data_IF_002267652562
#
_entry.id   IF_002267652562
#
_cell.length_a   1.000
_cell.length_b   1.000
_cell.length_c   1.000
_cell.angle_alpha   90.00
_cell.angle_beta   90.00
_cell.angle_gamma   90.00
#
_symmetry.space_group_name_H-M   'P 1'
#
loop_
_entity.id
_entity.type
_entity.pdbx_description
1 polymer ?
#
# COMPACT_ATOMS: atom_id res chain seq x y z
N UNK A 1 -1.29 15.69 -3.87
CA UNK A 1 -1.36 14.70 -5.62
C UNK A 1 -0.70 13.60 -5.47
N UNK A 2 -1.12 12.74 -6.47
CA UNK A 2 -0.21 11.43 -6.01
C UNK A 2 0.92 11.11 -7.87
N UNK A 3 -0.04 12.06 -8.44
CA UNK A 3 1.56 11.90 -9.49
C UNK A 3 3.22 12.80 -9.55
N UNK A 4 3.10 13.45 -8.65
CA UNK A 4 4.45 13.95 -8.22
C UNK A 4 5.24 12.67 -7.72
N UNK A 5 5.13 11.69 -7.34
CA UNK A 5 5.29 10.12 -6.71
C UNK A 5 6.37 9.71 -7.75
N UNK A 6 5.03 9.03 -8.97
CA UNK A 6 5.58 8.12 -9.78
C UNK A 6 6.60 9.05 -10.63
N UNK A 7 6.44 10.66 -11.24
CA UNK A 7 7.29 11.26 -11.61
C UNK A 7 8.92 11.14 -10.95
N UNK A 8 8.87 11.39 -9.72
CA UNK A 8 10.20 11.59 -8.96
C UNK A 8 10.68 10.44 -8.92
N UNK A 9 9.91 9.24 -8.52
CA UNK A 9 10.37 7.73 -8.25
C UNK A 9 11.29 7.37 -10.27
N UNK A 10 10.41 7.67 -11.16
CA UNK A 10 10.75 7.44 -12.32
C UNK A 10 12.15 8.31 -12.84
N UNK A 11 12.43 9.34 -12.10
CA UNK A 11 13.71 9.91 -11.97
C UNK A 11 14.89 9.07 -11.92
N UNK A 12 14.75 8.16 -10.44
CA UNK A 12 15.60 7.30 -9.99
C UNK A 12 15.64 5.91 -10.24
N UNK A 13 14.68 5.62 -10.51
CA UNK A 13 14.55 4.46 -10.82
C UNK A 13 15.64 3.49 -11.24
N UNK A 14 16.15 3.96 -12.30
CA UNK A 14 17.39 3.29 -13.20
C UNK A 14 18.53 3.19 -12.04
N UNK A 15 18.87 4.08 -11.12
CA UNK A 15 20.07 4.45 -10.35
C UNK A 15 19.76 3.17 -9.04
N UNK A 16 18.79 3.44 -9.06
CA UNK A 16 18.01 2.42 -7.71
C UNK A 16 17.41 0.60 -7.66
N UNK A 17 17.93 0.47 -9.14
CA UNK A 17 17.37 -0.89 -10.41
C UNK A 17 15.73 -0.67 -9.76
N UNK A 18 14.96 -0.27 -9.74
CA UNK A 18 13.31 -0.47 -9.47
C UNK A 18 12.91 0.04 -10.82
N UNK A 19 11.99 -1.01 -10.67
CA UNK A 19 10.72 -0.58 -12.10
C UNK A 19 9.73 0.12 -11.35
N UNK A 20 9.54 1.29 -12.15
CA UNK A 20 8.73 2.20 -12.23
C UNK A 20 7.59 1.90 -13.73
N UNK A 21 6.33 2.09 -14.13
CA UNK A 21 5.40 1.91 -14.87
C UNK A 21 4.15 3.67 -14.38
N UNK A 22 3.33 4.15 -15.93
CA UNK A 22 2.15 4.23 -15.75
C UNK A 22 1.71 3.17 -16.36
N UNK A 23 0.60 2.01 -15.10
CA UNK A 23 -0.86 1.73 -15.54
C UNK A 23 -1.69 2.58 -16.65
N UNK A 24 -2.67 1.56 -16.77
CA UNK A 24 -3.37 1.95 -17.88
C UNK A 24 -4.70 2.65 -17.13
N UNK A 25 -4.66 2.47 -15.83
CA UNK A 25 -5.97 2.70 -14.50
C UNK A 25 -5.68 2.14 -13.44
N UNK A 26 -5.78 3.05 -12.26
CA UNK A 26 -5.49 2.90 -10.67
C UNK A 26 -5.53 1.48 -10.64
N UNK A 27 -6.98 1.06 -10.84
CA UNK A 27 -7.37 -0.91 -10.94
C UNK A 27 -6.27 -1.58 -11.52
N UNK A 28 -5.99 -1.37 -12.59
CA UNK A 28 -4.69 -2.20 -13.04
C UNK A 28 -3.37 -1.67 -12.32
N UNK A 29 -3.17 -0.25 -12.23
CA UNK A 29 -1.86 -0.11 -11.41
C UNK A 29 -1.52 -1.18 -9.89
N UNK A 30 -2.56 -1.31 -9.57
CA UNK A 30 -3.09 -2.14 -7.91
C UNK A 30 -2.94 -3.66 -8.18
N UNK A 31 -3.35 -3.90 -8.95
CA UNK A 31 -3.22 -5.18 -9.45
C UNK A 31 -2.01 -6.02 -9.95
N UNK A 32 -1.50 -5.24 -11.02
CA UNK A 32 0.04 -5.43 -11.04
C UNK A 32 1.09 -5.23 -9.74
N UNK A 33 0.78 -4.29 -8.75
CA UNK A 33 1.26 -3.77 -7.55
C UNK A 33 1.32 -5.12 -6.69
N UNK A 34 -0.24 -5.90 -6.98
CA UNK A 34 -0.51 -6.49 -6.31
C UNK A 34 0.49 -8.72 -6.43
N UNK A 35 0.57 -8.56 -7.79
CA UNK A 35 1.53 -9.67 -8.46
C UNK A 35 2.54 -9.90 -8.22
N UNK A 36 3.58 -8.45 -8.58
CA UNK A 36 4.76 -8.51 -7.85
C UNK A 36 5.04 -8.59 -6.26
N UNK A 37 3.72 -8.34 -5.64
CA UNK A 37 3.82 -8.49 -4.56
C UNK A 37 4.17 -10.35 -3.78
N UNK A 38 2.75 -10.99 -4.46
CA UNK A 38 2.22 -12.15 -4.87
C UNK A 38 3.95 -13.16 -5.02
N UNK A 39 4.60 -12.36 -5.66
CA UNK A 39 5.80 -13.31 -6.24
C UNK A 39 7.28 -12.65 -5.39
N UNK A 40 6.35 -12.37 -4.07
CA UNK A 40 8.09 -11.85 -3.39
C UNK A 40 8.96 -10.59 -3.59
N UNK A 41 8.47 -9.68 -4.32
CA UNK A 41 8.98 -8.60 -4.13
C UNK A 41 8.09 -7.50 -3.67
N UNK A 42 9.09 -6.24 -3.42
CA UNK A 42 8.23 -4.92 -2.81
C UNK A 42 7.68 -4.45 -3.60
N UNK A 43 6.61 -4.09 -3.42
CA UNK A 43 5.31 -2.93 -4.77
C UNK A 43 4.44 -2.01 -3.94
N UNK A 44 4.82 -1.39 -4.70
CA UNK A 44 3.08 -0.24 -3.92
C UNK A 44 2.72 0.25 -5.30
N UNK A 45 1.39 0.74 -5.20
CA UNK A 45 0.84 1.75 -6.05
C UNK A 45 0.49 3.23 -5.57
N UNK A 46 0.31 4.03 -6.16
CA UNK A 46 0.18 5.71 -5.36
C UNK A 46 -1.05 6.20 -6.64
N UNK A 47 -2.18 6.80 -5.71
CA UNK A 47 -3.70 6.87 -6.20
C UNK A 47 -4.34 8.05 -5.54
N UNK A 48 -5.37 8.83 -5.71
CA UNK A 48 -5.73 9.69 -5.15
C UNK A 48 -6.55 9.10 -4.70
N UNK A 49 -7.29 9.27 -3.32
CA UNK A 49 -9.05 8.64 -3.07
C UNK A 49 -9.61 7.94 -4.06
N UNK A 50 -9.77 8.93 -5.13
CA UNK A 50 -10.90 9.10 -5.97
C UNK A 50 -10.30 7.60 -7.28
N UNK A 51 -9.50 7.13 -7.31
CA UNK A 51 -8.81 6.63 -7.58
C UNK A 51 -8.70 4.78 -6.38
N UNK A 52 -8.69 5.37 -5.57
CA UNK A 52 -8.93 3.92 -4.40
C UNK A 52 -10.71 3.36 -5.10
N UNK A 53 -11.32 4.34 -5.47
CA UNK A 53 -12.15 3.74 -5.50
C UNK A 53 -12.45 2.73 -6.87
N UNK A 54 -11.57 2.98 -7.97
CA UNK A 54 -12.03 2.40 -8.99
C UNK A 54 -10.92 0.98 -8.99
N UNK A 55 -10.01 1.04 -8.17
CA UNK A 55 -9.71 -0.01 -7.34
C UNK A 55 -10.22 -0.74 -6.20
N UNK A 56 -11.51 -0.22 -5.84
CA UNK A 56 -12.02 -0.83 -4.98
C UNK A 56 -12.20 -2.33 -4.89
N UNK A 57 -12.69 -3.33 -5.93
CA UNK A 57 -12.87 -4.71 -6.27
C UNK A 57 -11.61 -5.32 -6.10
N UNK A 58 -10.45 -4.89 -6.53
CA UNK A 58 -9.15 -6.14 -6.64
C UNK A 58 -8.48 -5.73 -5.09
N UNK A 59 -8.73 -4.30 -4.40
CA UNK A 59 -8.10 -3.66 -3.26
C UNK A 59 -9.02 -4.86 -2.16
N UNK A 60 -10.27 -5.09 -1.71
CA UNK A 60 -10.86 -5.61 -1.13
C UNK A 60 -10.76 -7.43 -1.29
N UNK A 61 -10.34 -7.71 -2.47
CA UNK A 61 -9.64 -8.99 -2.65
C UNK A 61 -8.20 -9.50 -1.94
N UNK A 62 -7.44 -8.71 -2.31
CA UNK A 62 -6.30 -8.29 -2.09
C UNK A 62 -6.11 -8.17 -0.22
N UNK A 63 -6.96 -7.56 0.18
CA UNK A 63 -6.87 -7.86 1.80
C UNK A 63 -7.09 -9.13 2.52
N UNK A 64 -7.81 -9.64 1.59
CA UNK A 64 -7.71 -11.85 2.03
C UNK A 64 -6.57 -12.41 1.62
N UNK A 65 -6.06 -12.04 0.21
CA UNK A 65 -4.80 -12.29 -0.37
C UNK A 65 -3.97 -12.13 0.58
N UNK A 66 -3.72 -11.26 0.63
CA UNK A 66 -2.39 -10.34 1.98
C UNK A 66 -0.98 -9.98 0.81
N UNK A 67 0.09 -10.00 1.60
CA UNK A 67 1.24 -10.24 0.72
C UNK A 67 2.49 -11.11 0.60
N UNK A 68 3.19 -11.18 0.07
CA UNK A 68 4.10 -12.20 0.48
C UNK A 68 5.64 -11.34 0.25
N UNK A 69 5.68 -10.47 -0.20
CA UNK A 69 6.97 -9.85 -0.75
C UNK A 69 7.04 -8.12 -0.07
N UNK A 70 5.72 -7.77 0.48
CA UNK A 70 4.98 -6.25 0.65
C UNK A 70 4.49 -5.64 -0.14
N UNK A 71 3.53 -5.06 0.35
CA UNK A 71 2.67 -4.54 -0.61
C UNK A 71 2.06 -2.99 0.13
N UNK A 72 2.20 -2.20 -0.52
CA UNK A 72 2.01 -0.47 -0.12
C UNK A 72 1.08 -0.27 -1.04
N UNK A 73 -0.12 0.42 -0.47
CA UNK A 73 -1.29 1.71 -1.25
C UNK A 73 -0.91 2.87 -0.76
N UNK A 74 -0.40 3.86 -1.78
CA UNK A 74 -0.69 4.92 -0.93
C UNK A 74 -1.66 6.04 -1.37
N UNK A 75 -2.23 6.55 -0.46
CA UNK A 75 -3.45 6.89 -1.00
C UNK A 75 -3.16 8.92 -0.75
N UNK A 76 -3.29 9.34 -1.60
CA UNK A 76 -2.65 10.70 -1.28
C UNK A 76 -4.83 11.75 -1.58
N UNK A 77 -5.46 11.49 0.16
CA UNK A 77 -6.27 11.93 0.12
C UNK A 77 -6.63 13.70 0.11
N UNK A 78 -7.50 14.27 -0.32
CA UNK A 78 -7.64 16.15 -0.55
C UNK A 78 -8.82 15.76 0.43
N UNK A 79 -8.87 16.47 1.44
CA UNK A 79 -9.74 16.98 2.51
C UNK A 79 -10.02 18.24 2.04
N UNK A 80 -10.97 18.82 2.07
CA UNK A 80 -11.96 19.83 1.33
C UNK A 80 -11.96 19.88 0.23
N UNK A 81 -10.91 18.88 -0.81
CA UNK A 81 -11.62 18.91 -1.84
C UNK A 81 -10.39 19.71 -3.09
N UNK A 82 -9.77 20.48 -2.78
CA UNK A 82 -8.78 21.04 -3.22
C UNK A 82 -8.28 21.39 -4.85
N UNK A 83 -8.16 20.11 -5.09
CA UNK A 83 -7.93 19.66 -6.76
C UNK A 83 -8.79 18.55 -7.22
N UNK A 84 -9.79 18.30 -6.47
CA UNK A 84 -10.80 17.08 -6.51
C UNK A 84 -12.22 17.57 -6.59
N UNK A 85 -12.74 16.31 -7.05
CA UNK A 85 -14.34 16.36 -7.56
C UNK A 85 -15.07 16.79 -6.24
N UNK A 86 -14.59 15.65 -5.31
CA UNK A 86 -15.44 15.67 -4.18
C UNK A 86 -14.40 15.26 -3.02
N UNK A 87 -14.90 15.44 -1.57
CA UNK A 87 -14.14 14.76 -0.48
C UNK A 87 -14.32 13.31 -0.22
N UNK A 88 -13.66 12.94 0.31
CA UNK A 88 -13.57 11.10 0.69
C UNK A 88 -12.63 10.68 1.74
N UNK A 89 -12.82 10.33 2.57
CA UNK A 89 -11.93 9.63 3.35
C UNK A 89 -12.07 8.00 3.16
N UNK A 90 -10.49 8.03 3.09
CA UNK A 90 -9.81 6.11 2.56
C UNK A 90 -9.99 5.41 3.45
N UNK A 91 -10.09 5.67 4.72
CA UNK A 91 -10.08 5.38 5.80
C UNK A 91 -10.71 4.18 6.22
N UNK A 92 -12.11 4.80 5.83
CA UNK A 92 -13.66 3.86 5.69
C UNK A 92 -13.53 2.99 4.64
N UNK A 93 -12.76 3.01 3.68
CA UNK A 93 -12.68 1.89 2.41
C UNK A 93 -11.39 1.05 3.22
N UNK A 94 -10.80 1.65 3.65
CA UNK A 94 -9.68 1.01 4.58
C UNK A 94 -10.33 -0.25 5.52
N UNK A 95 -10.99 0.46 6.13
CA UNK A 95 -11.96 -0.13 7.59
C UNK A 95 -12.50 -0.97 6.65
N UNK A 96 -13.74 -1.11 5.90
CA UNK A 96 -14.03 -2.80 5.12
C UNK A 96 -13.39 -3.49 4.81
N UNK A 97 -12.10 -3.26 4.27
CA UNK A 97 -11.19 -4.30 3.61
C UNK A 97 -10.53 -4.72 5.36
N UNK A 98 -10.50 -4.67 6.35
CA UNK A 98 -9.36 -4.91 7.36
C UNK A 98 -8.13 -4.37 7.29
N UNK A 99 -7.81 -3.73 6.37
CA UNK A 99 -6.48 -3.17 5.79
C UNK A 99 -5.85 -1.92 6.87
N UNK A 100 -5.12 -1.45 7.58
CA UNK A 100 -4.34 -0.78 8.44
C UNK A 100 -3.66 0.15 7.80
N UNK A 101 -3.65 1.06 8.07
CA UNK A 101 -3.10 2.71 7.97
C UNK A 101 -2.35 3.00 8.54
N UNK A 102 -1.12 3.80 8.39
CA UNK A 102 -0.29 4.97 8.62
C UNK A 102 -0.35 6.26 7.99
N UNK A 103 -0.55 6.95 8.79
CA UNK A 103 -1.14 8.72 8.19
C UNK A 103 0.09 9.54 9.50
N UNK A 104 1.04 9.76 8.66
CA UNK A 104 2.20 10.66 8.44
C UNK A 104 1.37 12.22 9.11
N UNK A 105 1.73 12.58 10.30
CA UNK A 105 1.44 13.81 10.64
C UNK A 105 2.41 15.01 10.37
N UNK A 106 3.91 14.79 9.85
CA UNK A 106 4.96 15.17 9.37
C UNK A 106 5.83 14.82 7.89
N UNK A 107 6.88 15.33 7.36
CA UNK A 107 7.61 15.31 6.29
C UNK A 107 8.52 14.29 6.82
N UNK A 108 8.76 14.03 7.77
CA UNK A 108 10.08 12.97 8.62
C UNK A 108 9.38 11.76 8.62
N UNK A 109 7.68 12.15 9.24
CA UNK A 109 7.17 10.55 9.79
C UNK A 109 6.50 10.11 8.01
N UNK A 110 6.21 10.68 7.07
CA UNK A 110 5.90 10.38 5.72
C UNK A 110 7.15 9.46 4.96
N UNK A 111 8.34 9.94 5.19
CA UNK A 111 9.37 9.30 4.99
C UNK A 111 9.95 8.02 5.70
N UNK A 112 9.83 7.93 6.87
CA UNK A 112 9.79 6.76 7.62
C UNK A 112 8.47 5.96 7.51
N UNK A 113 7.62 5.70 8.00
CA UNK A 113 6.33 5.47 8.03
C UNK A 113 6.11 4.79 6.29
N UNK A 114 6.67 5.09 5.61
CA UNK A 114 6.77 4.42 3.93
C UNK A 114 7.78 3.02 4.34
N UNK A 115 9.42 3.22 4.79
CA UNK A 115 9.46 2.26 5.25
C UNK A 115 9.23 1.59 6.14
N UNK A 116 8.67 1.57 7.37
CA UNK A 116 7.77 0.31 8.05
C UNK A 116 6.86 -0.15 7.32
N UNK A 117 5.48 0.52 6.37
CA UNK A 117 4.88 0.49 5.67
C UNK A 117 5.40 -1.33 5.02
N UNK A 118 6.69 -1.31 4.44
CA UNK A 118 6.57 -2.23 3.79
C UNK A 118 7.41 -3.34 4.65
N UNK A 119 7.80 -3.27 5.77
CA UNK A 119 8.64 -3.98 7.10
C UNK A 119 7.27 -4.87 7.51
N UNK A 120 6.31 -4.11 8.09
CA UNK A 120 4.91 -4.40 8.62
C UNK A 120 4.57 -5.34 7.86
N UNK A 121 4.33 -4.78 6.10
CA UNK A 121 3.30 -5.38 5.13
C UNK A 121 4.34 -7.27 5.23
N UNK A 122 5.93 -7.50 5.07
CA UNK A 122 6.44 -8.64 4.96
C UNK A 122 6.15 -9.01 6.57
N UNK A 123 6.15 -8.66 7.37
CA UNK A 123 5.89 -9.33 8.68
C UNK A 123 4.85 -9.54 9.14
N UNK A 124 3.69 -9.03 8.85
CA UNK A 124 2.15 -9.76 8.89
C UNK A 124 1.78 -10.43 7.56
N UNK A 125 2.40 -10.33 6.37
CA UNK A 125 2.03 -10.95 5.33
C UNK A 125 0.69 -10.26 5.02
N UNK A 126 0.19 -9.16 4.82
CA UNK A 126 -0.92 -8.41 4.80
C UNK A 126 -0.18 -6.69 3.92
N UNK A 127 -1.47 -6.42 3.35
CA UNK A 127 -1.34 -5.07 2.45
C UNK A 127 -1.54 -4.01 3.61
N UNK A 128 -0.57 -2.85 3.56
CA UNK A 128 -1.07 -1.59 3.82
C UNK A 128 -1.27 -0.70 3.31
N UNK A 129 -2.00 0.47 4.12
CA UNK A 129 -2.09 1.45 3.45
C UNK A 129 -1.54 2.68 3.88
N UNK A 130 -0.64 3.75 3.41
CA UNK A 130 0.60 4.59 3.68
C UNK A 130 -1.19 5.99 3.10
N UNK A 131 -1.68 6.99 4.39
CA UNK A 131 -2.63 7.68 3.84
C UNK A 131 -1.60 9.62 4.21
N UNK A 132 -1.92 10.34 2.77
CA UNK A 132 -1.05 11.00 2.49
C UNK A 132 -2.02 12.18 2.58
N UNK A 133 -2.38 13.07 2.99
CA UNK A 133 -2.92 14.38 2.71
C UNK A 133 -2.60 15.48 2.29
N UNK A 134 -3.23 16.41 1.81
CA UNK A 134 -2.62 17.38 1.22
C UNK A 134 -1.89 18.61 1.62
N UNK A 135 -1.97 18.84 3.20
CA UNK A 135 -0.71 19.43 3.70
C UNK A 135 0.33 18.50 3.71
N UNK A 136 0.38 17.53 3.70
CA UNK A 136 1.55 16.91 3.73
C UNK A 136 2.55 16.56 2.69
N UNK A 137 1.22 16.29 1.31
CA UNK A 137 1.93 15.69 0.05
C UNK A 137 2.20 17.39 -0.47
N UNK A 138 2.21 18.32 -0.03
CA UNK A 138 2.82 19.61 0.00
C UNK A 138 3.68 20.31 0.10
N UNK A 139 4.11 19.68 1.38
CA UNK A 139 5.09 20.17 2.46
C UNK A 139 6.60 20.02 2.05
N UNK A 140 7.24 21.11 2.51
CA UNK A 140 8.99 20.43 2.57
C UNK A 140 9.52 21.09 4.07
N UNK A 141 10.34 20.09 4.07
CA UNK A 141 11.08 20.37 5.65
C UNK A 141 12.07 19.56 5.39
N UNK A 142 13.37 19.72 6.07
CA UNK A 142 14.44 18.94 6.56
C UNK A 142 14.28 17.82 6.71
N UNK A 143 15.02 16.84 6.30
CA UNK A 143 14.55 15.08 6.92
C UNK A 143 16.09 14.63 7.13
N UNK A 144 16.20 13.60 8.10
CA UNK A 144 17.24 12.56 8.41
C UNK A 144 16.91 11.51 7.15
N UNK A 145 17.53 11.77 6.41
CA UNK A 145 17.82 9.66 5.94
C UNK A 145 18.58 8.89 6.64
N UNK A 146 17.81 8.09 6.01
CA UNK A 146 17.94 6.23 6.56
C UNK A 146 18.85 5.90 5.77
N UNK A 147 19.62 4.66 5.85
CA UNK A 147 20.34 3.30 5.03
C UNK A 147 19.25 2.79 3.77
N UNK A 148 19.68 2.98 2.45
CA UNK A 148 18.88 2.51 1.60
C UNK A 148 19.17 1.00 1.57
N UNK A 149 18.21 0.37 1.71
CA UNK A 149 18.54 -1.69 1.66
C UNK A 149 18.55 -1.73 0.05
N UNK A 150 20.21 -2.32 -0.01
CA UNK A 150 20.48 -2.54 -1.45
C UNK A 150 20.09 -4.23 -1.60
N UNK A 151 19.16 -4.64 -1.00
CA UNK A 151 18.83 -5.67 -0.80
C UNK A 151 17.83 -6.03 -2.39
N UNK A 152 18.23 -7.46 -3.45
CA UNK A 152 17.57 -7.92 -4.60
C UNK A 152 17.19 -9.01 -4.32
N UNK A 153 15.80 -9.34 -4.67
CA UNK A 153 14.56 -10.24 -4.26
C UNK A 153 14.33 -10.30 -5.92
N UNK A 154 14.62 -11.43 -6.01
CA UNK A 154 14.11 -12.44 -7.51
C UNK A 154 12.56 -12.85 -7.17
N UNK A 155 11.79 -12.16 -8.29
CA UNK A 155 10.22 -12.28 -7.86
C UNK A 155 10.04 -14.15 -8.53
N UNK A 156 9.14 -14.51 -7.80
CA UNK A 156 8.72 -16.42 -8.38
C UNK A 156 7.26 -16.52 -7.80
N UNK A 157 7.11 -16.63 -8.70
CA UNK A 157 5.26 -16.97 -8.81
C UNK A 157 5.17 -18.24 -8.39
N UNK A 158 4.54 -18.94 -7.78
CA UNK A 158 3.83 -20.07 -7.27
C UNK A 158 2.34 -20.02 -7.07
N UNK A 159 2.06 -21.09 -8.24
CA UNK A 159 1.03 -21.66 -8.45
C UNK A 159 -0.23 -22.31 -6.97
N UNK A 160 -0.95 -21.43 -6.50
CA UNK A 160 -1.39 -22.19 -4.72
C UNK A 160 -3.12 -21.72 -5.29
N UNK A 161 -4.25 -22.20 -5.75
CA UNK A 161 -5.29 -22.04 -6.46
C UNK A 161 -6.68 -21.62 -4.78
N UNK A 162 -5.28 -22.50 -3.83
CA UNK A 162 -6.33 -22.12 -2.20
C UNK A 162 -6.35 -20.80 -1.82
N UNK A 163 -4.74 -20.74 -2.26
CA UNK A 163 -4.72 -19.23 -1.83
C UNK A 163 -4.88 -17.76 -2.73
N UNK A 164 -5.14 -18.36 -3.80
CA UNK A 164 -4.94 -16.92 -5.54
C UNK A 164 -6.08 -17.16 -5.81
N UNK A 165 -7.21 -18.07 -5.43
CA UNK A 165 -8.40 -17.85 -6.69
C UNK A 165 -9.86 -18.02 -5.95
N UNK A 166 -10.08 -17.00 -5.67
CA UNK A 166 -10.88 -16.48 -4.52
C UNK A 166 -12.59 -16.59 -5.18
N UNK A 167 -12.84 -17.67 -5.26
CA UNK A 167 -14.31 -18.70 -4.96
C UNK A 167 -14.60 -18.41 -4.04
N UNK A 168 -16.13 -18.39 -3.44
CA UNK A 168 -16.71 -18.13 -2.53
C UNK A 168 -16.35 -18.93 -1.32
N UNK A 169 -15.70 -20.19 -1.80
CA UNK A 169 -15.17 -21.55 -0.86
C UNK A 169 -14.29 -21.12 -0.11
N UNK A 170 -13.07 -20.25 -1.67
CA UNK A 170 -11.58 -19.89 -0.88
C UNK A 170 -11.71 -18.69 0.08
N UNK A 171 -12.65 -17.72 -0.19
CA UNK A 171 -12.93 -16.25 0.36
C UNK A 171 -13.89 -16.67 2.28
N UNK A 172 -14.79 -17.44 1.94
CA UNK A 172 -15.15 -18.33 3.35
C UNK A 172 -14.19 -18.81 4.30
N UNK A 173 -12.90 -19.41 3.67
CA UNK A 173 -12.21 -19.77 4.66
C UNK A 173 -11.04 -18.90 4.99
N UNK A 174 -10.66 -17.87 3.65
CA UNK A 174 -9.88 -17.11 4.10
C UNK A 174 -10.13 -15.80 5.02
N UNK A 175 -11.17 -15.53 4.92
CA UNK A 175 -12.13 -14.43 5.88
C UNK A 175 -11.36 -14.49 7.35
N UNK A 176 -11.20 -15.38 7.71
CA UNK A 176 -10.98 -15.89 9.63
C UNK A 176 -9.32 -15.12 9.75
N UNK A 177 -8.63 -15.76 8.41
CA UNK A 177 -7.23 -15.73 9.04
C UNK A 177 -6.93 -14.18 8.32
N UNK A 178 -7.47 -13.70 7.70
CA UNK A 178 -7.53 -12.08 7.48
C UNK A 178 -7.97 -11.13 8.59
N UNK A 179 -8.80 -11.88 9.03
CA UNK A 179 -9.36 -10.96 10.76
C UNK A 179 -8.04 -11.18 11.64
N UNK A 180 -7.64 -12.55 11.91
CA UNK A 180 -6.73 -13.20 12.79
C UNK A 180 -5.19 -12.00 12.21
N UNK A 181 -4.94 -12.13 11.00
CA UNK A 181 -3.45 -10.93 10.87
C UNK A 181 -4.04 -9.59 11.24
N UNK A 182 -5.30 -9.03 11.14
CA UNK A 182 -5.48 -7.64 11.26
C UNK A 182 -5.38 -7.23 12.83
N UNK A 183 -5.75 -8.95 13.85
CA UNK A 183 -5.70 -7.89 15.37
C UNK A 183 -4.22 -8.40 15.45
N UNK A 184 -3.63 -9.43 15.34
CA UNK A 184 -2.10 -9.35 15.36
C UNK A 184 -1.58 -7.56 15.34
N UNK A 185 -2.03 -7.51 14.28
CA UNK A 185 -1.31 -6.09 14.04
C UNK A 185 -1.96 -4.75 14.50
N UNK A 186 -3.19 -5.25 14.89
CA UNK A 186 -3.82 -3.81 16.23
C UNK A 186 -3.55 -4.24 17.27
N UNK A 187 -2.73 -5.26 18.02
CA UNK A 187 -2.19 -5.35 19.10
C UNK A 187 -0.68 -4.66 19.03
N UNK A 188 0.03 -5.14 17.92
CA UNK A 188 1.37 -4.23 17.70
C UNK A 188 0.96 -2.74 17.84
N UNK A 189 0.15 -1.75 16.91
CA UNK A 189 -0.04 -0.86 17.11
C UNK A 189 -0.23 -0.09 18.36
N UNK A 190 -1.13 -0.60 19.80
CA UNK A 190 -1.55 -0.48 20.49
C UNK A 190 -0.24 -0.52 21.00
N UNK A 191 0.77 -1.57 21.41
CA UNK A 191 2.18 -1.67 22.05
C UNK A 191 3.33 -0.41 21.33
N UNK A 192 3.03 -0.18 19.97
CA UNK A 192 4.30 0.96 19.35
C UNK A 192 3.27 1.73 18.90
N UNK A 193 3.08 2.80 19.86
CA UNK A 193 2.57 3.89 19.71
C UNK A 193 3.14 5.15 17.98
N UNK A 194 2.69 4.63 16.94
CA UNK A 194 2.16 4.97 15.56
C UNK A 194 1.19 5.72 15.34
#
# INVERSE_FOLDING_TARGET
PSSEILETLAGVAKELDMYVEWSTNEKVAFEVALAASICGVRAMACMKHVGVNVAHDPLMTASYIGAKGGLVLLSADDPWAWSSQNEQDTRYIALQGYIPILEPSSVQEAKDMMADAFELSEEFKHLFMVRSVTRIGHARSDIVLGEISRERRKGSFEKDPSWLVYTPAVARRNKPLMIERFEEIKKKGEHTLL
#
